data_IF_156083454373
#
_entry.id   IF_156083454373
#
_cell.length_a   1.000
_cell.length_b   1.000
_cell.length_c   1.000
_cell.angle_alpha   90.00
_cell.angle_beta   90.00
_cell.angle_gamma   90.00
#
_symmetry.space_group_name_H-M   'P 1'
#
loop_
_entity.id
_entity.type
_entity.pdbx_description
1 polymer ?
#
# COMPACT_ATOMS: atom_id res chain seq x y z
N UNK A 1 -45.18 -30.99 14.78
CA UNK A 1 -44.48 -30.77 13.68
C UNK A 1 -43.77 -29.50 14.35
N UNK A 2 -42.39 -29.34 14.35
CA UNK A 2 -41.34 -27.95 14.84
C UNK A 2 -41.78 -26.37 14.18
N UNK A 3 -42.84 -26.45 13.15
CA UNK A 3 -43.61 -25.80 12.27
C UNK A 3 -44.92 -25.31 13.38
N UNK A 4 -45.51 -26.39 14.21
CA UNK A 4 -46.57 -26.04 15.13
C UNK A 4 -46.10 -25.03 16.39
N UNK A 5 -44.43 -25.31 17.01
CA UNK A 5 -44.01 -24.38 17.84
C UNK A 5 -43.03 -23.38 17.96
N UNK A 6 -42.39 -22.95 16.64
CA UNK A 6 -42.09 -21.94 16.39
C UNK A 6 -42.64 -20.51 15.53
N UNK A 7 -42.37 -19.42 15.40
CA UNK A 7 -42.86 -18.19 14.95
C UNK A 7 -42.21 -18.53 13.26
N UNK A 8 -42.61 -18.52 12.47
CA UNK A 8 -42.45 -18.31 10.72
C UNK A 8 -41.55 -17.13 10.37
N UNK A 9 -40.77 -16.85 9.99
CA UNK A 9 -40.24 -15.45 9.21
C UNK A 9 -40.91 -15.08 8.32
N UNK A 10 -40.77 -14.01 8.06
CA UNK A 10 -41.93 -12.97 7.05
C UNK A 10 -41.26 -13.53 5.73
N UNK A 11 -42.77 -14.18 4.89
CA UNK A 11 -42.09 -14.48 3.22
C UNK A 11 -42.24 -16.14 3.45
N UNK A 12 -42.36 -17.14 4.47
CA UNK A 12 -42.76 -18.13 4.32
C UNK A 12 -43.68 -18.61 4.72
N UNK A 13 -44.54 -19.79 4.11
CA UNK A 13 -45.71 -20.22 4.18
C UNK A 13 -45.83 -21.15 5.82
N UNK A 14 -46.86 -21.60 6.15
CA UNK A 14 -46.79 -23.03 6.93
C UNK A 14 -46.62 -24.47 6.20
N UNK A 15 -47.61 -24.16 4.73
CA UNK A 15 -47.37 -25.13 3.84
C UNK A 15 -45.77 -25.49 3.41
N UNK A 16 -44.84 -24.78 3.70
CA UNK A 16 -43.20 -24.68 3.18
C UNK A 16 -42.68 -25.45 4.19
N UNK A 17 -43.28 -25.06 5.70
CA UNK A 17 -42.76 -25.73 6.98
C UNK A 17 -42.56 -27.24 7.01
N UNK A 18 -44.15 -27.46 6.67
CA UNK A 18 -44.44 -29.14 6.79
C UNK A 18 -43.37 -29.86 5.65
N UNK A 19 -43.32 -29.15 4.27
CA UNK A 19 -42.55 -29.79 3.57
C UNK A 19 -41.47 -30.25 4.30
N UNK A 20 -40.85 -29.36 4.88
CA UNK A 20 -39.56 -29.46 5.37
C UNK A 20 -39.39 -30.44 5.89
N UNK A 21 -40.43 -31.13 7.18
CA UNK A 21 -40.48 -32.11 8.14
C UNK A 21 -40.19 -33.26 7.78
N UNK A 22 -41.24 -33.85 6.41
CA UNK A 22 -41.41 -34.74 5.65
C UNK A 22 -39.87 -34.89 4.66
N UNK A 23 -39.09 -33.83 4.33
CA UNK A 23 -38.13 -33.84 3.53
C UNK A 23 -36.92 -34.43 4.45
N UNK A 24 -36.55 -34.51 5.87
CA UNK A 24 -36.05 -34.19 6.74
C UNK A 24 -36.36 -36.16 7.44
N UNK A 25 -37.31 -36.56 7.32
CA UNK A 25 -37.56 -38.00 7.62
C UNK A 25 -37.55 -39.14 6.38
N UNK A 26 -37.14 -38.21 5.11
CA UNK A 26 -36.35 -39.04 3.89
C UNK A 26 -35.35 -38.92 3.77
N UNK A 27 -34.57 -38.21 4.47
CA UNK A 27 -32.87 -37.87 4.57
C UNK A 27 -32.47 -38.84 5.49
N UNK A 28 -32.94 -39.26 6.28
CA UNK A 28 -32.67 -40.27 7.28
C UNK A 28 -32.04 -41.21 7.43
N UNK A 29 -33.43 -42.00 6.25
CA UNK A 29 -33.77 -42.82 5.89
C UNK A 29 -32.26 -43.41 4.88
N UNK A 30 -32.36 -42.44 3.97
CA UNK A 30 -30.96 -42.61 2.75
C UNK A 30 -29.55 -42.93 3.49
N UNK A 31 -29.39 -42.06 4.38
CA UNK A 31 -28.11 -41.91 5.56
C UNK A 31 -27.60 -43.51 5.54
N UNK A 32 -28.47 -44.33 6.10
CA UNK A 32 -27.83 -46.05 6.40
C UNK A 32 -27.48 -46.91 5.25
N UNK A 33 -27.50 -46.54 3.77
CA UNK A 33 -27.21 -47.03 2.46
C UNK A 33 -25.53 -46.91 2.11
N UNK A 34 -25.01 -46.30 2.63
CA UNK A 34 -23.65 -46.03 1.83
C UNK A 34 -22.50 -45.80 2.60
N UNK A 35 -21.07 -46.83 2.08
CA UNK A 35 -19.87 -46.47 2.66
C UNK A 35 -19.02 -46.41 1.47
N UNK A 36 -18.28 -45.17 1.05
CA UNK A 36 -16.96 -45.58 0.01
C UNK A 36 -16.96 -44.66 -0.71
N UNK A 37 -16.93 -43.58 -0.70
CA UNK A 37 -16.94 -42.98 -1.74
C UNK A 37 -16.24 -41.22 -2.22
N UNK A 38 -14.88 -40.95 -3.27
CA UNK A 38 -14.07 -40.35 -3.54
C UNK A 38 -14.36 -38.43 -3.21
N UNK A 39 -13.30 -37.96 -2.73
CA UNK A 39 -13.22 -36.84 -2.37
C UNK A 39 -14.26 -35.52 -3.20
N UNK A 40 -14.25 -36.67 -4.45
CA UNK A 40 -15.30 -35.38 -5.14
C UNK A 40 -16.14 -35.63 -5.34
N UNK A 41 -16.77 -36.51 -5.00
CA UNK A 41 -18.31 -37.14 -5.05
C UNK A 41 -19.31 -36.06 -3.82
N UNK A 42 -20.24 -36.12 -4.90
CA UNK A 42 -21.83 -35.47 -3.92
C UNK A 42 -21.78 -35.97 -2.10
N UNK A 43 -21.29 -35.11 -1.36
CA UNK A 43 -21.65 -35.94 -0.10
C UNK A 43 -22.57 -35.87 0.37
N UNK A 44 -22.94 -37.27 0.93
CA UNK A 44 -23.88 -38.26 0.95
C UNK A 44 -24.51 -37.22 3.05
N UNK A 45 -23.82 -37.02 3.65
CA UNK A 45 -24.20 -36.06 4.92
C UNK A 45 -25.66 -34.73 5.12
N UNK A 46 -25.71 -34.58 3.70
CA UNK A 46 -26.52 -32.97 3.38
C UNK A 46 -27.70 -33.33 4.90
N UNK A 47 -28.29 -31.99 5.02
CA UNK A 47 -29.15 -31.22 5.75
C UNK A 47 -29.83 -30.00 5.18
N UNK A 48 -30.91 -30.01 4.95
CA UNK A 48 -31.92 -28.65 4.74
C UNK A 48 -31.83 -27.89 6.23
N UNK A 49 -32.08 -26.41 5.71
CA UNK A 49 -31.78 -25.28 6.62
C UNK A 49 -32.76 -24.52 6.35
N UNK A 50 -33.30 -24.05 7.55
CA UNK A 50 -34.73 -22.86 7.58
C UNK A 50 -33.34 -21.60 7.16
N UNK A 51 -34.90 -20.67 6.43
CA UNK A 51 -36.13 -21.30 5.53
C UNK A 51 -35.68 -21.64 4.27
N UNK A 52 -34.49 -21.75 3.88
CA UNK A 52 -34.49 -22.51 2.28
C UNK A 52 -34.06 -23.56 2.44
N UNK A 53 -35.26 -24.61 2.98
CA UNK A 53 -35.11 -26.22 3.01
C UNK A 53 -35.37 -27.09 1.56
N UNK A 54 -35.73 -25.82 0.52
CA UNK A 54 -34.87 -26.61 -0.68
C UNK A 54 -33.72 -27.00 -1.05
N UNK A 55 -33.00 -26.52 -0.04
CA UNK A 55 -31.07 -26.20 -0.37
C UNK A 55 -31.02 -26.90 0.39
N UNK A 56 -29.74 -27.88 0.11
CA UNK A 56 -29.53 -29.08 1.35
C UNK A 56 -27.91 -28.57 1.44
N UNK A 57 -27.38 -28.28 2.54
CA UNK A 57 -25.54 -28.32 2.61
C UNK A 57 -25.24 -29.41 3.06
N UNK A 58 -24.30 -29.65 2.46
CA UNK A 58 -23.61 -31.26 2.76
C UNK A 58 -22.25 -31.22 3.09
N UNK A 59 -21.62 -31.95 3.97
CA UNK A 59 -20.09 -32.67 3.87
C UNK A 59 -19.36 -31.40 4.90
N UNK A 60 -18.48 -31.24 4.69
CA UNK A 60 -17.18 -30.32 5.90
C UNK A 60 -17.49 -28.57 5.57
N UNK A 61 -18.33 -28.44 4.48
CA UNK A 61 -18.99 -27.00 4.16
C UNK A 61 -20.29 -27.13 4.96
N UNK A 62 -21.20 -28.19 5.14
CA UNK A 62 -22.28 -27.95 6.21
C UNK A 62 -21.79 -28.26 7.91
N UNK A 63 -20.52 -28.84 8.20
CA UNK A 63 -19.80 -28.95 9.17
C UNK A 63 -19.59 -27.38 9.59
N UNK A 64 -19.13 -27.04 8.61
CA UNK A 64 -18.24 -25.39 8.59
C UNK A 64 -19.59 -24.52 9.43
N UNK A 65 -20.08 -24.77 8.12
CA UNK A 65 -21.80 -23.60 8.51
C UNK A 65 -22.43 -23.79 9.60
N UNK A 66 -22.59 -25.46 10.05
CA UNK A 66 -22.94 -25.45 11.56
C UNK A 66 -22.31 -24.81 12.37
N UNK A 67 -21.56 -24.70 12.54
CA UNK A 67 -19.89 -24.54 13.26
C UNK A 67 -20.40 -22.71 13.92
N UNK A 68 -20.29 -21.85 12.35
CA UNK A 68 -20.72 -20.36 12.43
C UNK A 68 -22.10 -20.36 12.89
N UNK A 69 -23.14 -21.27 13.13
CA UNK A 69 -24.41 -20.69 13.71
C UNK A 69 -25.69 -21.19 12.15
N UNK A 70 -25.33 -21.86 11.66
CA UNK A 70 -26.23 -22.01 10.30
C UNK A 70 -26.87 -20.76 9.87
N UNK A 71 -28.04 -20.86 9.85
CA UNK A 71 -28.87 -19.55 9.09
C UNK A 71 -29.12 -18.45 9.98
N UNK A 72 -28.44 -18.27 11.66
CA UNK A 72 -28.58 -17.11 11.95
C UNK A 72 -27.16 -17.06 12.12
N UNK A 73 -26.24 -17.57 11.27
CA UNK A 73 -24.67 -16.76 11.21
C UNK A 73 -24.89 -15.23 10.09
N UNK A 74 -23.79 -14.59 9.86
CA UNK A 74 -23.34 -13.79 8.74
C UNK A 74 -23.61 -14.07 7.57
N UNK A 75 -23.40 -15.25 7.15
CA UNK A 75 -23.43 -16.19 5.88
C UNK A 75 -25.01 -15.66 5.59
N UNK A 76 -25.91 -16.08 6.68
CA UNK A 76 -27.58 -15.83 6.10
C UNK A 76 -27.76 -17.20 5.51
N UNK A 77 -28.96 -17.58 5.06
CA UNK A 77 -29.49 -18.84 4.41
C UNK A 77 -28.48 -19.43 3.21
N UNK A 78 -28.92 -20.72 2.92
CA UNK A 78 -28.17 -21.11 1.85
C UNK A 78 -29.21 -20.60 0.20
N UNK A 79 -28.59 -20.48 -0.54
CA UNK A 79 -29.00 -19.77 -1.63
C UNK A 79 -29.06 -20.92 -2.90
N UNK A 80 -28.06 -21.55 -3.27
CA UNK A 80 -27.73 -22.62 -3.94
C UNK A 80 -27.24 -23.69 -3.56
N UNK A 81 -27.48 -25.16 -4.24
CA UNK A 81 -26.66 -26.50 -3.73
C UNK A 81 -25.41 -26.41 -3.60
N UNK A 82 -24.82 -26.74 -2.99
CA UNK A 82 -22.94 -27.32 -3.38
C UNK A 82 -23.37 -27.90 -4.95
N UNK A 83 -21.81 -27.21 -5.31
CA UNK A 83 -20.98 -27.34 -6.82
C UNK A 83 -19.53 -27.79 -6.90
N UNK A 84 -19.54 -28.55 -7.32
CA UNK A 84 -17.91 -28.72 -8.21
C UNK A 84 -16.83 -27.50 -8.50
N UNK A 85 -16.30 -26.95 -8.01
CA UNK A 85 -15.57 -25.69 -8.82
C UNK A 85 -14.84 -26.12 -10.47
N UNK A 86 -14.56 -24.85 -11.24
CA UNK A 86 -14.63 -25.16 -12.45
C UNK A 86 -12.96 -26.03 -12.47
N UNK A 87 -12.29 -25.99 -11.57
CA UNK A 87 -11.08 -27.17 -11.14
C UNK A 87 -10.75 -28.10 -11.20
N UNK A 88 -12.18 -28.23 -10.69
CA UNK A 88 -12.22 -29.84 -10.36
C UNK A 88 -11.75 -30.73 -9.07
N UNK A 89 -11.34 -29.37 -8.22
CA UNK A 89 -10.40 -30.04 -7.07
C UNK A 89 -11.40 -29.47 -5.74
N UNK A 90 -12.34 -28.60 -5.78
CA UNK A 90 -12.55 -28.21 -4.46
C UNK A 90 -14.17 -28.05 -5.20
N UNK A 91 -15.33 -27.51 -4.13
CA UNK A 91 -16.60 -27.40 -3.78
C UNK A 91 -17.16 -26.09 -3.42
N UNK A 92 -17.90 -25.78 -3.73
CA UNK A 92 -18.81 -24.20 -2.86
C UNK A 92 -19.79 -24.34 -2.75
N UNK A 93 -20.09 -23.73 -2.08
CA UNK A 93 -21.79 -23.78 -1.42
C UNK A 93 -22.07 -22.38 -1.81
N UNK A 94 -22.89 -21.45 -1.69
CA UNK A 94 -23.58 -20.02 -2.19
C UNK A 94 -24.19 -19.98 -0.79
N UNK A 95 -24.44 -18.99 0.19
CA UNK A 95 -24.98 -18.35 0.74
C UNK A 95 -25.64 -16.46 0.85
N UNK A 96 -26.84 -16.58 1.44
CA UNK A 96 -27.23 -14.79 1.38
C UNK A 96 -25.85 -13.88 1.31
N UNK A 97 -25.15 -14.00 2.04
CA UNK A 97 -24.53 -12.92 2.76
C UNK A 97 -22.60 -13.51 2.18
N UNK A 98 -22.66 -14.77 1.21
CA UNK A 98 -21.38 -15.46 0.00
C UNK A 98 -21.52 -16.73 0.48
N UNK A 99 -20.43 -17.10 -0.12
CA UNK A 99 -19.80 -18.88 0.08
C UNK A 99 -18.95 -18.98 0.89
N UNK A 100 -19.38 -20.33 1.06
CA UNK A 100 -17.98 -21.24 1.78
C UNK A 100 -17.61 -21.99 1.00
N UNK A 101 -15.95 -21.68 0.54
CA UNK A 101 -15.55 -22.40 -0.01
C UNK A 101 -14.23 -23.88 0.37
N UNK A 102 -14.20 -25.00 -0.16
CA UNK A 102 -14.13 -26.41 0.54
C UNK A 102 -12.83 -27.06 -0.44
N UNK A 103 -11.73 -27.30 -0.19
CA UNK A 103 -10.76 -28.64 -0.95
C UNK A 103 -10.75 -29.30 0.18
N UNK A 104 -10.11 -30.59 -0.22
CA UNK A 104 -9.33 -31.70 0.71
C UNK A 104 -8.14 -30.99 0.98
N UNK A 105 -7.51 -30.64 0.48
CA UNK A 105 -6.30 -29.89 1.29
C UNK A 105 -6.22 -28.33 2.54
N UNK A 106 -7.38 -28.00 2.53
CA UNK A 106 -7.50 -26.68 3.27
C UNK A 106 -8.66 -27.06 4.21
N UNK A 107 -9.69 -27.60 3.65
CA UNK A 107 -11.24 -27.77 4.39
C UNK A 107 -12.17 -26.73 4.25
N UNK A 108 -13.02 -26.05 5.22
CA UNK A 108 -14.04 -25.26 4.38
C UNK A 108 -14.26 -23.81 4.88
N UNK A 109 -13.26 -22.93 4.44
CA UNK A 109 -14.29 -21.99 4.62
C UNK A 109 -14.79 -20.88 4.17
N UNK A 110 -15.47 -19.76 5.06
CA UNK A 110 -16.39 -18.75 4.71
C UNK A 110 -15.40 -17.44 4.06
N UNK A 111 -15.45 -17.32 2.10
CA UNK A 111 -15.06 -16.15 1.72
C UNK A 111 -15.80 -15.18 1.52
N UNK A 112 -15.91 -14.17 1.81
CA UNK A 112 -17.26 -12.78 2.36
C UNK A 112 -16.26 -11.32 1.85
N UNK A 113 -17.69 -10.74 1.84
CA UNK A 113 -16.98 -9.10 1.70
C UNK A 113 -16.18 -8.52 0.93
N UNK A 114 -15.43 -8.19 1.31
CA UNK A 114 -14.44 -7.42 0.68
C UNK A 114 -13.11 -8.55 -0.17
N UNK A 115 -12.82 -10.01 0.98
CA UNK A 115 -12.30 -10.56 0.51
C UNK A 115 -12.72 -11.48 -0.70
N UNK A 116 -13.76 -11.97 -0.85
CA UNK A 116 -14.79 -12.20 -1.94
C UNK A 116 -14.36 -11.76 -3.31
N UNK A 117 -14.72 -9.90 -3.22
CA UNK A 117 -14.74 -9.70 -4.25
C UNK A 117 -12.87 -9.18 -4.38
N UNK A 118 -12.28 -9.17 -3.91
CA UNK A 118 -10.99 -9.13 -4.43
C UNK A 118 -10.18 -10.43 -4.71
N UNK A 119 -10.35 -11.67 -4.22
CA UNK A 119 -10.23 -12.65 -4.71
C UNK A 119 -11.06 -13.33 -5.94
N UNK A 120 -11.98 -12.87 -6.28
CA UNK A 120 -12.81 -12.70 -7.61
C UNK A 120 -12.20 -11.55 -8.55
N UNK A 121 -11.14 -10.75 -8.28
CA UNK A 121 -10.45 -10.16 -9.47
C UNK A 121 -9.03 -10.68 -9.64
N UNK A 122 -8.82 -12.10 -8.81
CA UNK A 122 -7.51 -12.58 -9.00
C UNK A 122 -7.97 -13.75 -9.37
N UNK A 123 -9.08 -13.95 -9.85
CA UNK A 123 -9.77 -15.30 -10.70
C UNK A 123 -10.00 -16.80 -9.48
N UNK A 124 -10.33 -16.54 -8.29
CA UNK A 124 -10.95 -17.20 -7.31
C UNK A 124 -9.59 -18.60 -7.16
N UNK A 125 -10.19 -19.82 -6.74
CA UNK A 125 -9.61 -20.70 -7.16
C UNK A 125 -8.46 -21.09 -7.87
N UNK A 126 -8.81 -20.81 -9.48
CA UNK A 126 -8.40 -21.00 -10.64
C UNK A 126 -6.98 -19.97 -10.53
N UNK A 127 -6.70 -18.74 -9.62
CA UNK A 127 -6.34 -17.55 -9.32
C UNK A 127 -4.62 -18.35 -9.19
N UNK A 128 -4.34 -16.94 -8.42
CA UNK A 128 -2.68 -16.93 -7.78
C UNK A 128 -2.86 -17.30 -6.54
N UNK A 129 -4.01 -17.04 -5.75
CA UNK A 129 -4.38 -17.63 -4.38
C UNK A 129 -4.38 -18.86 -3.80
N UNK A 130 -5.31 -19.68 -5.33
CA UNK A 130 -6.15 -21.01 -4.71
C UNK A 130 -7.05 -21.09 -3.79
N UNK A 131 -6.96 -21.88 -3.02
CA UNK A 131 -7.96 -21.83 -1.93
C UNK A 131 -7.82 -21.16 -0.47
N UNK A 132 -8.86 -20.56 0.31
CA UNK A 132 -8.46 -20.27 1.21
C UNK A 132 -8.30 -21.26 2.16
N UNK A 133 -7.39 -20.99 3.62
CA UNK A 133 -6.94 -22.05 4.36
C UNK A 133 -7.30 -21.54 6.05
N UNK A 134 -7.75 -20.49 6.13
CA UNK A 134 -8.54 -19.52 7.43
C UNK A 134 -9.71 -18.89 6.70
N UNK A 135 -10.79 -18.84 8.02
CA UNK A 135 -11.68 -18.08 8.11
C UNK A 135 -11.26 -16.69 7.88
N UNK A 136 -11.95 -15.28 8.48
CA UNK A 136 -11.48 -14.12 7.88
C UNK A 136 -11.05 -14.14 9.85
N UNK A 137 -9.67 -13.20 10.14
CA UNK A 137 -8.69 -12.87 10.52
C UNK A 137 -9.15 -11.55 11.24
N UNK A 138 -9.65 -11.05 12.12
CA UNK A 138 -9.37 -9.90 12.81
C UNK A 138 -8.21 -9.07 13.28
N UNK A 139 -7.60 -8.04 13.28
CA UNK A 139 -6.17 -8.01 14.00
C UNK A 139 -6.15 -7.28 14.81
N UNK A 140 -5.75 -6.94 15.83
CA UNK A 140 -5.61 -5.99 17.18
C UNK A 140 -5.90 -4.67 16.58
N UNK A 141 -5.44 -4.00 15.74
CA UNK A 141 -5.81 -2.31 15.11
C UNK A 141 -6.94 -1.95 14.15
N UNK A 142 -7.63 -3.27 14.42
CA UNK A 142 -9.09 -3.52 13.32
C UNK A 142 -8.85 -3.62 11.68
N UNK A 143 -7.71 -4.18 11.38
CA UNK A 143 -7.65 -4.43 10.14
C UNK A 143 -7.76 -5.80 9.90
N UNK A 144 -8.17 -6.63 9.27
CA UNK A 144 -8.35 -7.70 8.66
C UNK A 144 -7.64 -8.52 7.75
N UNK A 145 -7.76 -10.13 7.87
CA UNK A 145 -6.61 -10.82 6.98
C UNK A 145 -7.54 -11.95 6.44
N UNK A 146 -7.30 -12.34 5.95
CA UNK A 146 -7.77 -13.94 5.28
C UNK A 146 -6.54 -14.67 5.10
N UNK A 147 -6.02 -15.92 5.00
CA UNK A 147 -4.96 -16.74 4.29
C UNK A 147 -5.91 -17.57 3.05
N UNK A 148 -5.02 -17.54 2.52
CA UNK A 148 -5.00 -18.30 1.39
C UNK A 148 -3.67 -19.34 0.62
N UNK A 149 -3.85 -20.53 -0.43
CA UNK A 149 -2.56 -21.27 0.04
C UNK A 149 -1.16 -20.75 -0.38
N UNK A 150 -1.66 -19.89 -1.38
CA UNK A 150 -0.63 -18.99 -1.99
C UNK A 150 0.25 -17.17 -1.66
N UNK A 151 -0.77 -17.26 -0.66
CA UNK A 151 -0.66 -15.93 0.16
C UNK A 151 -2.16 -15.05 1.15
N UNK A 152 -2.35 -13.88 1.36
CA UNK A 152 -2.83 -13.48 2.13
C UNK A 152 -3.77 -12.59 1.27
N UNK A 153 -5.42 -12.19 1.81
CA UNK A 153 -5.93 -10.70 1.48
C UNK A 153 -5.86 -10.11 2.60
N UNK A 154 -5.04 -8.72 2.60
CA UNK A 154 -5.65 -7.99 3.75
C UNK A 154 -6.40 -6.69 3.58
N UNK A 155 -6.99 -6.47 4.54
CA UNK A 155 -8.19 -5.43 4.49
C UNK A 155 -8.05 -4.69 5.70
N UNK A 156 -7.71 -2.81 5.37
CA UNK A 156 -7.62 -2.15 6.57
C UNK A 156 -8.56 -0.82 6.13
N UNK A 157 -8.70 0.14 7.11
CA UNK A 157 -9.73 1.01 6.79
C UNK A 157 -9.25 2.08 5.66
N UNK A 158 -7.85 2.12 5.49
CA UNK A 158 -7.46 2.89 4.58
C UNK A 158 -7.84 1.73 3.04
N UNK A 159 -8.09 0.64 2.83
CA UNK A 159 -7.90 0.07 1.67
C UNK A 159 -9.19 -0.74 1.94
N UNK A 160 -10.41 -0.46 1.64
CA UNK A 160 -11.51 -1.40 2.57
C UNK A 160 -12.13 -2.43 1.06
N UNK A 161 -11.29 -2.43 -0.08
CA UNK A 161 -11.58 -3.32 -1.13
C UNK A 161 -10.46 -4.56 -0.60
N UNK A 162 -9.18 -4.25 -0.01
CA UNK A 162 -8.49 -5.71 0.32
C UNK A 162 -6.87 -5.21 -0.12
N UNK A 163 -6.02 -6.03 -0.17
CA UNK A 163 -5.07 -6.29 -1.04
C UNK A 163 -4.68 -8.14 -1.00
N UNK A 164 -3.59 -7.98 -2.02
CA UNK A 164 -3.39 -9.46 -2.29
C UNK A 164 -1.90 -9.64 -2.75
N UNK A 165 -1.40 -9.88 -0.87
CA UNK A 165 0.37 -9.74 -1.02
C UNK A 165 0.43 -11.95 -1.17
N UNK A 166 1.78 -12.03 -1.56
CA UNK A 166 1.77 -13.47 -2.14
C UNK A 166 2.59 -14.39 -0.97
N UNK A 167 2.94 -15.56 -0.84
CA UNK A 167 3.69 -16.20 -0.07
C UNK A 167 5.07 -15.67 -1.05
N UNK A 168 6.01 -15.45 0.21
CA UNK A 168 7.39 -15.84 -0.39
C UNK A 168 7.88 -14.26 0.30
N UNK A 169 8.94 -13.85 -0.67
CA UNK A 169 10.45 -12.95 0.02
C UNK A 169 9.56 -11.64 0.42
N UNK A 170 8.70 -10.95 -0.79
CA UNK A 170 8.15 -9.56 0.00
C UNK A 170 7.25 -9.54 1.10
N UNK A 171 6.25 -10.58 1.28
CA UNK A 171 5.59 -11.22 2.13
C UNK A 171 6.29 -11.75 3.81
N UNK A 172 7.42 -12.00 3.75
CA UNK A 172 8.53 -12.45 4.35
C UNK A 172 9.12 -11.27 4.67
N UNK A 173 9.78 -10.57 4.19
CA UNK A 173 10.45 -9.18 4.57
C UNK A 173 9.59 -8.19 5.03
N UNK A 174 8.12 -8.12 4.64
CA UNK A 174 7.32 -7.28 5.30
C UNK A 174 7.34 -7.73 6.83
N UNK A 175 7.02 -9.08 7.25
CA UNK A 175 7.00 -9.60 8.38
C UNK A 175 8.20 -9.49 9.59
N UNK A 176 9.78 -9.60 8.44
CA UNK A 176 10.77 -9.04 9.32
C UNK A 176 10.54 -7.22 10.10
N UNK A 177 9.99 -6.48 9.26
CA UNK A 177 9.93 -5.35 9.72
C UNK A 177 7.98 -5.15 10.64
N UNK A 178 7.88 -5.84 10.78
CA UNK A 178 6.91 -6.19 11.60
C UNK A 178 5.06 -6.27 11.46
N UNK A 179 4.93 -6.64 10.02
CA UNK A 179 4.43 -6.90 8.97
C UNK A 179 2.82 -6.16 9.38
N UNK A 180 1.89 -7.46 9.84
CA UNK A 180 0.74 -6.83 10.45
C UNK A 180 0.66 -7.47 12.09
N UNK A 181 1.62 -7.29 12.56
CA UNK A 181 1.69 -7.58 14.36
C UNK A 181 1.15 -6.10 14.94
N UNK A 182 0.76 -6.40 16.20
CA UNK A 182 0.48 -5.28 16.65
C UNK A 182 1.47 -4.26 16.71
N UNK A 183 1.04 -3.25 16.72
CA UNK A 183 2.32 -1.32 16.67
C UNK A 183 2.66 -1.90 14.95
N UNK A 184 2.28 -2.65 14.20
CA UNK A 184 2.28 -2.67 12.52
C UNK A 184 3.85 -2.50 12.59
N UNK A 185 4.10 -2.83 10.80
CA UNK A 185 5.36 -2.18 9.72
C UNK A 185 5.50 -0.67 9.81
N UNK A 186 6.33 0.06 9.44
CA UNK A 186 6.70 1.45 9.67
C UNK A 186 6.02 1.56 8.01
N UNK A 187 6.03 0.52 6.89
CA UNK A 187 5.08 0.39 5.87
C UNK A 187 3.89 0.51 6.36
N UNK A 188 2.93 -0.06 7.12
CA UNK A 188 1.59 0.26 7.08
C UNK A 188 1.00 -0.98 6.21
N UNK A 189 -0.24 -0.97 6.09
CA UNK A 189 -0.96 -2.05 5.09
C UNK A 189 -0.34 -2.37 3.77
N UNK A 190 -1.10 -3.23 3.14
CA UNK A 190 -0.64 -3.13 1.40
C UNK A 190 -1.97 -2.30 1.09
N UNK A 191 -1.92 -1.60 -0.07
CA UNK A 191 -2.43 -0.67 -0.88
C UNK A 191 -3.01 -0.81 -2.48
N UNK A 192 -2.28 -1.86 -2.65
CA UNK A 192 -2.33 -2.67 -4.26
C UNK A 192 -2.16 -4.24 -3.86
N UNK A 193 -2.30 -5.01 -5.12
CA UNK A 193 -2.06 -6.27 -5.12
C UNK A 193 -0.78 -6.00 -5.64
N UNK A 194 0.06 -7.49 -5.00
CA UNK A 194 1.53 -7.06 -5.05
C UNK A 194 1.64 -8.07 -6.81
N UNK A 195 2.53 -7.00 -7.35
CA UNK A 195 3.12 -7.29 -9.10
C UNK A 195 3.73 -8.15 -8.68
N UNK A 196 3.61 -9.18 -9.74
CA UNK A 196 4.43 -10.37 -9.89
C UNK A 196 4.10 -11.09 -11.22
N UNK A 197 4.96 -11.02 -12.11
CA UNK A 197 6.52 -9.99 -12.45
C UNK A 197 6.08 -8.98 -12.56
N UNK A 198 7.06 -8.17 -12.45
CA UNK A 198 7.06 -6.80 -12.65
C UNK A 198 7.43 -6.80 -14.41
N UNK A 199 7.04 -5.69 -15.35
CA UNK A 199 7.40 -5.33 -16.36
C UNK A 199 8.61 -5.37 -16.96
N UNK A 200 9.95 -5.92 -16.75
CA UNK A 200 10.90 -6.10 -16.99
C UNK A 200 10.52 -7.70 -16.52
N UNK A 201 10.25 -8.46 -16.16
CA UNK A 201 10.67 -9.81 -16.03
C UNK A 201 11.38 -10.26 -14.83
N UNK A 202 11.95 -9.35 -14.33
CA UNK A 202 12.89 -9.98 -13.34
C UNK A 202 12.57 -10.27 -11.95
N UNK A 203 11.72 -9.11 -11.31
CA UNK A 203 11.30 -8.57 -10.49
C UNK A 203 9.53 -8.66 -9.71
N UNK A 204 9.66 -8.33 -8.20
CA UNK A 204 8.23 -8.47 -7.65
C UNK A 204 7.97 -7.03 -6.99
N UNK A 205 6.82 -6.39 -6.91
CA UNK A 205 6.57 -5.55 -5.82
C UNK A 205 5.53 -5.26 -4.74
N UNK A 206 5.38 -4.79 -3.91
CA UNK A 206 4.54 -4.13 -2.98
C UNK A 206 4.78 -3.20 -2.69
N UNK A 207 3.00 -2.58 -2.93
CA UNK A 207 2.64 -1.21 -2.71
C UNK A 207 1.93 -1.37 -1.37
N UNK A 208 2.88 -0.73 -0.33
CA UNK A 208 2.07 -0.35 1.08
C UNK A 208 2.03 1.44 1.42
N UNK A 209 1.16 1.80 2.71
CA UNK A 209 1.27 2.95 2.69
C UNK A 209 1.94 3.68 2.76
N UNK A 210 3.40 3.61 2.96
CA UNK A 210 4.20 4.74 3.22
C UNK A 210 5.31 4.11 2.91
N UNK A 211 5.20 2.85 1.99
CA UNK A 211 6.44 2.74 0.69
C UNK A 211 6.13 1.35 0.11
N UNK A 212 7.47 1.01 -0.20
CA UNK A 212 7.13 0.04 -1.13
C UNK A 212 8.10 -1.32 -0.88
N UNK A 213 7.85 -2.52 -1.50
CA UNK A 213 8.99 -3.54 -1.06
C UNK A 213 9.43 -4.21 -2.64
N UNK A 214 10.50 -4.49 -3.10
CA UNK A 214 10.83 -4.73 -4.65
C UNK A 214 11.55 -6.37 -4.08
N UNK A 215 11.83 -6.86 -4.78
CA UNK A 215 12.32 -7.88 -4.59
C UNK A 215 12.79 -8.16 -6.24
N UNK A 216 13.97 -8.94 -6.14
CA UNK A 216 14.81 -9.43 -7.25
C UNK A 216 15.28 -11.04 -7.43
N UNK A 217 15.52 -11.94 -7.72
CA UNK A 217 16.30 -13.22 -7.53
C UNK A 217 17.80 -12.63 -7.10
N UNK A 218 18.04 -11.67 -7.93
CA UNK A 218 19.75 -10.84 -7.74
C UNK A 218 19.89 -10.43 -6.22
N UNK A 219 19.20 -9.38 -6.14
CA UNK A 219 19.01 -8.83 -4.92
C UNK A 219 18.59 -9.16 -3.37
N UNK A 220 17.73 -9.99 -3.63
CA UNK A 220 16.10 -10.18 -2.20
C UNK A 220 15.71 -9.03 -2.71
N UNK A 221 14.62 -8.97 -0.96
CA UNK A 221 13.63 -8.43 -0.67
C UNK A 221 14.09 -7.30 0.08
N UNK A 222 13.78 -5.55 -0.48
CA UNK A 222 13.85 -4.43 0.60
C UNK A 222 12.65 -3.32 0.06
N UNK A 223 12.83 -2.48 1.46
CA UNK A 223 11.97 -1.84 1.45
C UNK A 223 12.62 -0.43 1.00
N UNK A 224 11.88 0.36 0.45
CA UNK A 224 12.28 1.57 -0.11
C UNK A 224 10.86 2.53 0.54
N UNK A 225 11.06 3.67 0.94
CA UNK A 225 10.68 4.75 1.49
C UNK A 225 10.86 5.71 1.68
N UNK A 226 9.60 7.03 2.17
CA UNK A 226 9.87 8.45 1.90
C UNK A 226 11.01 9.28 0.89
N UNK A 227 12.02 9.44 1.70
CA UNK A 227 12.71 10.51 0.45
C UNK A 227 13.48 9.79 -0.84
N UNK A 228 13.92 8.72 0.04
CA UNK A 228 14.49 7.78 -0.77
C UNK A 228 13.38 6.84 -2.20
N UNK A 229 12.32 7.03 -2.18
CA UNK A 229 11.64 6.27 -2.76
C UNK A 229 11.28 7.56 -3.97
N UNK A 230 10.96 9.13 -3.15
CA UNK A 230 11.01 9.41 -4.23
C UNK A 230 12.07 9.89 -4.91
N UNK A 231 13.07 9.55 -4.45
CA UNK A 231 14.54 10.05 -5.30
C UNK A 231 14.31 8.81 -6.11
N UNK A 232 14.29 7.55 -6.05
CA UNK A 232 14.04 6.67 -7.23
C UNK A 232 13.37 6.42 -8.19
N UNK A 233 12.09 7.00 -7.78
CA UNK A 233 10.47 6.62 -8.56
C UNK A 233 11.20 7.50 -9.79
N UNK A 234 11.85 8.61 -9.53
CA UNK A 234 12.46 9.70 -10.50
C UNK A 234 13.15 9.45 -11.42
N UNK A 235 13.76 8.38 -10.70
CA UNK A 235 14.83 8.08 -11.96
C UNK A 235 14.42 6.60 -12.71
N UNK A 236 13.49 6.40 -12.49
CA UNK A 236 12.78 5.06 -13.55
C UNK A 236 12.41 3.81 -12.72
N UNK A 237 12.31 4.19 -10.90
CA UNK A 237 12.78 2.73 -10.41
C UNK A 237 13.59 1.66 -10.67
N UNK A 238 12.91 0.55 -10.88
CA UNK A 238 14.32 -0.94 -10.91
C UNK A 238 14.45 -0.65 -12.40
N UNK A 239 14.08 -0.05 -13.07
CA UNK A 239 14.00 0.24 -14.53
C UNK A 239 15.29 1.14 -14.76
N UNK A 240 15.05 1.88 -13.62
CA UNK A 240 16.27 2.95 -14.26
C UNK A 240 17.93 3.06 -13.69
N UNK A 241 18.54 4.21 -13.63
CA UNK A 241 19.98 3.94 -13.41
C UNK A 241 20.61 3.18 -11.86
N UNK A 242 19.85 3.07 -11.12
CA UNK A 242 19.85 2.26 -10.26
C UNK A 242 19.66 1.04 -9.91
N UNK A 243 18.45 0.41 -10.81
CA UNK A 243 18.06 -0.49 -10.53
C UNK A 243 17.30 -1.08 -9.49
N UNK A 244 17.67 -2.49 -9.17
CA UNK A 244 16.99 -2.80 -7.23
C UNK A 244 17.67 -2.22 -6.15
N UNK A 245 16.78 -2.09 -5.27
CA UNK A 245 17.72 -2.23 -3.74
C UNK A 245 18.24 -3.09 -3.41
N UNK A 246 19.62 -2.73 -2.82
CA UNK A 246 20.82 -4.01 -2.32
C UNK A 246 20.51 -4.05 -1.07
N UNK A 247 19.99 -3.24 -0.17
CA UNK A 247 20.17 -2.66 1.58
C UNK A 247 18.90 -2.23 2.03
N UNK A 248 18.62 -2.63 2.97
CA UNK A 248 17.65 -1.55 3.98
C UNK A 248 18.28 -0.06 4.02
N UNK A 249 17.33 0.67 3.84
CA UNK A 249 17.53 2.18 4.41
C UNK A 249 18.40 2.25 5.87
N UNK A 250 19.14 2.79 5.40
CA UNK A 250 19.93 3.33 7.23
C UNK A 250 20.41 4.93 6.96
N UNK A 251 20.52 5.22 8.62
CA UNK A 251 20.92 6.64 8.87
C UNK A 251 22.83 6.65 8.31
N UNK A 252 23.43 7.41 8.24
CA UNK A 252 24.72 7.23 8.33
C UNK A 252 25.81 8.89 8.80
N UNK A 253 26.81 9.25 9.36
CA UNK A 253 26.89 10.27 9.77
C UNK A 253 27.32 11.51 8.69
N UNK A 254 26.94 11.04 7.42
CA UNK A 254 26.82 12.00 5.77
C UNK A 254 25.75 12.36 5.68
N UNK A 255 24.40 11.23 6.05
CA UNK A 255 23.21 11.02 5.50
C UNK A 255 21.84 10.59 6.33
N UNK A 256 21.18 11.83 6.54
CA UNK A 256 19.77 11.05 7.62
C UNK A 256 19.20 9.90 6.98
N UNK A 257 18.92 9.83 5.65
CA UNK A 257 18.81 8.66 4.92
C UNK A 257 19.68 7.88 3.81
N UNK A 258 19.96 6.57 3.80
CA UNK A 258 21.28 6.12 3.02
C UNK A 258 20.33 5.13 2.82
N UNK A 259 20.40 4.41 1.05
CA UNK A 259 20.25 3.02 0.75
C UNK A 259 21.15 3.21 -0.24
N UNK A 260 21.59 1.40 -0.71
CA UNK A 260 22.69 1.19 -1.70
C UNK A 260 21.45 0.37 -2.67
N UNK A 261 21.57 0.44 -4.16
CA UNK A 261 21.02 -0.52 -4.89
C UNK A 261 22.22 -0.71 -5.93
N UNK A 262 21.71 -1.53 -6.78
CA UNK A 262 22.40 -2.12 -7.88
C UNK A 262 23.50 -1.35 -8.23
N UNK A 263 23.14 -0.18 -8.48
CA UNK A 263 24.13 1.14 -9.71
C UNK A 263 24.39 2.24 -8.83
N UNK A 264 24.35 2.18 -7.40
CA UNK A 264 24.80 3.11 -6.86
C UNK A 264 23.66 3.16 -5.30
N UNK A 265 24.43 4.28 -4.62
CA UNK A 265 23.75 4.69 -3.73
C UNK A 265 22.89 5.99 -3.54
N UNK A 266 21.96 6.12 -2.89
CA UNK A 266 20.50 7.16 -2.69
C UNK A 266 20.79 7.72 -1.21
N UNK A 267 21.69 8.84 -0.80
CA UNK A 267 21.72 9.70 0.31
C UNK A 267 20.78 11.00 0.26
N UNK A 268 20.11 11.02 1.14
CA UNK A 268 19.43 12.04 1.77
C UNK A 268 20.00 12.97 2.79
N UNK A 269 21.00 13.72 2.27
CA UNK A 269 21.52 14.58 3.52
C UNK A 269 20.68 15.13 4.53
N UNK A 270 21.18 15.01 5.58
CA UNK A 270 20.50 16.10 7.02
C UNK A 270 20.81 17.27 6.33
N UNK A 271 19.18 18.28 6.56
CA UNK A 271 19.16 19.51 6.15
C UNK A 271 20.37 20.21 7.55
N UNK A 272 21.27 20.95 7.16
CA UNK A 272 22.10 21.17 8.48
C UNK A 272 21.54 22.94 9.04
N UNK A 273 21.04 22.37 10.03
CA UNK A 273 20.68 23.27 11.14
C UNK A 273 21.54 24.46 10.75
N UNK A 274 20.55 25.77 10.27
CA UNK A 274 20.66 27.04 9.73
C UNK A 274 20.81 27.84 10.89
N UNK A 275 21.84 28.53 11.57
CA UNK A 275 21.75 29.51 12.88
C UNK A 275 22.38 31.04 12.67
N UNK A 276 21.52 31.90 12.37
CA UNK A 276 21.08 33.05 12.58
C UNK A 276 21.61 33.83 13.47
N UNK A 277 22.06 34.71 13.61
CA UNK A 277 23.33 35.76 14.68
C UNK A 277 22.18 36.74 14.85
N UNK A 278 21.83 37.00 16.13
CA UNK A 278 20.54 38.28 16.08
C UNK A 278 21.25 39.37 16.78
N UNK A 279 21.28 40.71 16.08
CA UNK A 279 21.69 41.95 16.55
C UNK A 279 21.78 41.92 17.96
N UNK A 280 21.14 41.68 18.96
CA UNK A 280 21.20 41.97 20.43
C UNK A 280 21.79 40.73 20.68
N UNK A 281 22.38 40.08 20.09
CA UNK A 281 23.27 38.91 21.18
C UNK A 281 22.97 37.57 20.91
N UNK A 282 21.96 37.10 20.35
CA UNK A 282 21.59 35.83 20.55
C UNK A 282 21.26 34.82 19.00
N UNK A 283 21.23 33.34 18.86
CA UNK A 283 20.87 33.03 17.56
C UNK A 283 19.33 32.74 17.42
N UNK A 284 19.00 32.44 16.07
CA UNK A 284 17.74 31.98 15.92
C UNK A 284 17.85 30.46 14.75
N UNK A 285 17.87 29.39 15.53
CA UNK A 285 17.66 28.04 14.25
C UNK A 285 16.80 28.14 13.38
N UNK A 286 17.28 27.52 12.57
CA UNK A 286 16.30 26.91 11.41
C UNK A 286 16.53 25.48 10.96
N UNK A 287 15.77 25.00 10.62
CA UNK A 287 15.91 23.91 9.59
C UNK A 287 15.42 24.18 7.90
N UNK A 288 16.45 24.42 6.76
CA UNK A 288 15.56 24.69 5.57
C UNK A 288 15.34 22.74 5.23
N UNK A 289 14.31 22.51 4.77
CA UNK A 289 13.97 21.04 4.57
C UNK A 289 13.30 21.32 2.60
N UNK A 290 14.19 21.31 1.87
CA UNK A 290 14.20 21.44 0.56
C UNK A 290 13.60 20.01 -0.33
N UNK A 291 12.73 20.15 -1.12
CA UNK A 291 12.82 18.76 -1.95
C UNK A 291 13.63 18.82 -2.95
N UNK A 292 13.55 17.53 -3.45
CA UNK A 292 14.19 17.44 -4.79
C UNK A 292 13.73 18.10 -6.18
N UNK A 293 15.24 19.31 -6.50
CA UNK A 293 14.57 19.32 -8.19
C UNK A 293 14.26 18.28 -9.28
N UNK A 294 13.15 18.67 -9.31
CA UNK A 294 12.02 17.76 -10.41
C UNK A 294 11.57 18.76 -11.45
N UNK A 295 11.53 17.88 -12.43
CA UNK A 295 10.68 18.59 -13.82
C UNK A 295 9.07 18.18 -13.76
N UNK A 296 8.65 19.76 -13.29
CA UNK A 296 6.94 19.87 -13.72
C UNK A 296 6.76 20.27 -14.89
N UNK A 297 5.74 19.41 -15.63
CA UNK A 297 4.85 19.84 -16.58
C UNK A 297 3.46 20.39 -16.25
N UNK A 298 3.67 21.70 -16.18
CA UNK A 298 1.73 21.99 -15.82
C UNK A 298 1.07 22.48 -17.04
N UNK A 299 -0.39 22.32 -17.09
CA UNK A 299 -1.23 22.82 -18.25
C UNK A 299 -2.19 23.52 -17.81
N UNK A 300 -1.91 25.21 -18.35
CA UNK A 300 -2.67 26.47 -17.73
C UNK A 300 -3.79 26.74 -19.51
N UNK A 301 -4.81 26.81 -18.87
CA UNK A 301 -6.01 26.47 -19.93
C UNK A 301 -5.59 25.83 -21.16
N UNK A 302 -5.58 24.23 -20.91
CA UNK A 302 -5.07 23.22 -22.12
C UNK A 302 -4.02 23.52 -22.48
N UNK A 303 -3.09 24.54 -22.76
CA UNK A 303 -1.74 24.72 -23.36
C UNK A 303 -0.78 23.80 -21.98
N UNK A 304 -0.43 23.18 -22.64
CA UNK A 304 1.06 22.49 -21.91
C UNK A 304 2.33 23.49 -21.98
N UNK A 305 2.34 23.78 -20.33
CA UNK A 305 3.59 24.62 -20.19
C UNK A 305 4.93 23.97 -20.84
N UNK A 306 5.99 24.52 -21.27
CA UNK A 306 7.21 23.92 -21.14
C UNK A 306 7.71 23.62 -19.75
N UNK A 307 8.48 22.32 -19.81
CA UNK A 307 9.11 21.29 -18.50
C UNK A 307 9.76 22.54 -17.76
N UNK A 308 9.38 22.86 -16.81
CA UNK A 308 10.25 23.90 -15.34
C UNK A 308 10.85 22.92 -14.50
N UNK A 309 12.31 22.97 -14.43
CA UNK A 309 12.53 22.78 -13.03
C UNK A 309 12.26 23.56 -11.90
N UNK A 310 11.87 22.80 -10.92
CA UNK A 310 11.21 23.35 -9.51
C UNK A 310 12.09 22.51 -8.43
N UNK A 311 12.01 23.29 -7.42
CA UNK A 311 12.08 22.60 -6.36
C UNK A 311 12.00 23.76 -4.94
N UNK A 312 11.45 22.94 -3.46
CA UNK A 312 10.67 23.91 -2.90
C UNK A 312 11.46 23.79 -1.64
N UNK A 313 11.95 24.75 -1.13
CA UNK A 313 12.22 25.26 0.51
C UNK A 313 10.82 25.34 1.42
N UNK A 314 11.24 24.75 2.54
CA UNK A 314 10.54 25.78 3.91
C UNK A 314 11.32 26.00 5.49
N UNK A 315 10.92 26.67 5.65
CA UNK A 315 11.78 27.03 7.40
C UNK A 315 10.55 26.90 8.59
N UNK A 316 11.07 26.58 9.46
CA UNK A 316 10.74 26.05 10.36
C UNK A 316 11.81 26.61 11.74
N UNK A 317 11.26 27.53 12.60
CA UNK A 317 11.80 27.70 13.89
C UNK A 317 12.06 26.81 14.88
N UNK A 318 13.63 26.53 14.86
CA UNK A 318 14.04 25.55 15.94
C UNK A 318 13.73 26.10 17.58
N UNK A 319 14.31 26.82 17.51
CA UNK A 319 15.08 28.18 18.78
C UNK A 319 15.23 29.28 18.83
N UNK A 320 15.01 29.87 19.58
CA UNK A 320 15.46 31.34 20.11
C UNK A 320 15.10 32.55 19.37
N UNK A 321 14.19 32.30 18.11
CA UNK A 321 13.72 33.33 17.29
C UNK A 321 12.62 34.62 17.98
N UNK A 322 12.95 35.88 17.72
CA UNK A 322 11.84 36.60 17.82
C UNK A 322 10.20 36.26 17.16
N UNK A 323 9.77 36.95 18.38
CA UNK A 323 8.12 36.53 18.26
C UNK A 323 7.78 37.05 16.74
N UNK A 324 7.45 36.84 15.80
CA UNK A 324 7.16 37.64 14.26
C UNK A 324 8.53 37.58 13.42
N UNK A 325 9.34 37.02 13.53
CA UNK A 325 10.51 36.55 13.14
C UNK A 325 10.27 36.65 11.39
N UNK A 326 11.23 37.69 10.27
CA UNK A 326 11.06 37.07 8.97
C UNK A 326 12.03 36.91 8.72
N UNK A 327 11.97 36.02 7.34
CA UNK A 327 13.15 35.54 6.43
C UNK A 327 12.54 36.07 5.17
N UNK A 328 13.97 36.73 4.21
CA UNK A 328 14.02 36.76 2.79
C UNK A 328 14.94 35.32 2.21
N UNK A 329 14.33 34.52 1.79
CA UNK A 329 14.59 33.06 1.30
C UNK A 329 14.92 33.65 -0.40
N UNK A 330 16.09 33.01 -1.09
CA UNK A 330 16.66 32.87 -2.39
C UNK A 330 16.86 31.36 -2.86
N UNK A 331 16.92 31.19 -3.61
CA UNK A 331 17.23 30.17 -5.22
C UNK A 331 17.26 30.10 -5.93
N UNK A 332 18.69 29.46 -6.51
CA UNK A 332 19.08 29.24 -8.02
C UNK A 332 19.69 27.80 -8.37
N UNK A 333 19.04 27.76 -9.37
CA UNK A 333 19.79 26.41 -9.79
C UNK A 333 21.13 26.78 -10.29
N UNK A 334 21.97 25.48 -10.15
CA UNK A 334 23.09 25.32 -10.17
C UNK A 334 23.14 23.93 -10.79
N UNK A 335 24.64 23.74 -12.20
CA UNK A 335 25.11 22.67 -12.41
C UNK A 335 26.18 22.70 -11.90
N UNK A 336 26.77 21.24 -12.14
CA UNK A 336 27.68 20.53 -11.97
C UNK A 336 28.51 20.73 -13.49
N UNK A 337 29.75 21.56 -13.80
CA UNK A 337 30.71 21.90 -14.97
C UNK A 337 31.15 20.40 -14.95
N UNK A 338 32.01 20.33 -16.88
CA UNK A 338 33.08 19.20 -16.82
C UNK A 338 34.46 19.06 -16.04
N UNK A 339 34.83 20.32 -14.58
CA UNK A 339 35.52 20.20 -13.96
C UNK A 339 35.00 19.66 -12.58
N UNK A 340 33.80 19.52 -12.07
CA UNK A 340 33.04 19.37 -10.63
C UNK A 340 33.17 20.14 -10.22
N UNK A 341 32.79 21.50 -10.88
CA UNK A 341 32.51 22.48 -9.86
C UNK A 341 30.99 22.90 -9.94
N UNK A 342 30.34 23.43 -9.31
CA UNK A 342 29.30 24.04 -9.18
C UNK A 342 29.12 25.58 -9.51
N UNK A 343 27.92 25.77 -10.62
CA UNK A 343 27.85 27.01 -11.39
C UNK A 343 26.78 27.51 -11.09
N UNK A 344 26.56 28.79 -10.74
CA UNK A 344 24.68 28.90 -10.57
C UNK A 344 24.30 30.14 -12.23
N UNK A 345 23.16 29.67 -12.03
CA UNK A 345 22.56 29.62 -13.39
C UNK A 345 21.48 31.17 -13.62
N UNK A 346 22.22 32.00 -13.70
CA UNK A 346 21.83 33.33 -13.32
C UNK A 346 20.27 33.11 -13.65
N UNK A 347 19.67 32.92 -15.08
CA UNK A 347 18.18 33.10 -15.46
C UNK A 347 17.44 32.71 -14.81
N UNK A 348 17.57 31.93 -13.58
CA UNK A 348 16.60 30.72 -12.74
C UNK A 348 16.34 31.34 -11.53
N UNK A 349 16.71 32.53 -10.85
CA UNK A 349 17.12 33.14 -9.83
C UNK A 349 15.95 33.45 -9.13
N UNK A 350 15.70 33.28 -8.07
CA UNK A 350 14.05 33.75 -7.70
C UNK A 350 14.49 34.35 -6.07
N UNK A 351 14.18 35.16 -5.59
CA UNK A 351 13.76 35.79 -4.20
C UNK A 351 12.56 36.46 -3.61
N UNK A 352 11.99 35.91 -2.62
CA UNK A 352 10.89 36.44 -1.67
C UNK A 352 11.20 36.98 -0.64
N UNK A 353 10.54 37.72 -0.32
CA UNK A 353 11.13 38.82 0.76
C UNK A 353 9.84 38.41 2.30
N UNK A 354 10.34 38.88 3.30
CA UNK A 354 9.27 39.39 4.25
C UNK A 354 8.50 37.83 4.66
N UNK A 355 9.25 36.49 4.52
CA UNK A 355 8.45 35.54 4.70
C UNK A 355 7.82 35.19 6.31
N UNK A 356 6.55 34.61 7.31
CA UNK A 356 6.70 33.95 8.49
C UNK A 356 7.13 32.46 8.16
N UNK A 357 7.70 32.25 9.48
CA UNK A 357 7.67 30.89 10.01
C UNK A 357 6.60 30.14 10.13
N UNK A 358 6.20 28.84 9.83
CA UNK A 358 5.46 28.00 9.93
C UNK A 358 4.56 26.78 9.14
N UNK A 359 4.37 25.71 9.72
CA UNK A 359 3.62 24.69 8.94
C UNK A 359 2.48 24.97 8.17
N UNK A 360 2.49 24.76 6.88
CA UNK A 360 1.47 24.77 5.76
C UNK A 360 1.79 24.55 4.30
N UNK A 361 1.46 24.02 3.64
CA UNK A 361 1.98 23.63 2.43
C UNK A 361 2.08 24.39 1.77
N UNK A 362 3.48 24.93 1.31
CA UNK A 362 3.99 25.87 0.58
C UNK A 362 4.48 27.44 0.87
N UNK A 363 5.20 27.88 1.45
CA UNK A 363 5.82 29.39 0.85
C UNK A 363 6.95 29.00 -0.36
N UNK A 364 6.86 29.84 -1.49
CA UNK A 364 7.27 29.25 -2.72
C UNK A 364 8.69 30.07 -2.95
N UNK A 365 10.12 29.35 -2.99
CA UNK A 365 10.92 30.21 -3.46
C UNK A 365 11.19 28.79 -4.10
N UNK A 366 11.18 28.92 -5.67
CA UNK A 366 11.23 28.10 -6.72
C UNK A 366 12.52 28.68 -7.74
N UNK A 367 13.15 28.28 -7.81
CA UNK A 367 14.24 28.50 -9.04
C UNK A 367 14.13 28.15 -10.29
N UNK A 368 12.77 28.83 -11.39
CA UNK A 368 12.41 28.13 -12.27
C UNK A 368 13.09 28.68 -13.32
N UNK A 369 13.43 28.04 -14.68
CA UNK A 369 13.53 27.87 -15.98
C UNK A 369 13.47 27.01 -16.05
N UNK A 370 12.97 27.50 -18.01
CA UNK A 370 12.70 26.65 -19.32
C UNK A 370 14.18 25.35 -19.70
N UNK A 371 13.51 24.05 -19.12
CA UNK A 371 14.76 22.75 -19.53
C UNK A 371 14.58 22.72 -20.81
N UNK A 372 14.36 23.11 -22.09
CA UNK A 372 15.44 23.37 -23.07
C UNK A 372 16.03 24.23 -23.33
N UNK A 373 17.30 23.65 -23.91
CA UNK A 373 18.51 24.13 -23.85
C UNK A 373 19.49 23.76 -23.06
N UNK A 374 19.52 22.75 -21.47
CA UNK A 374 20.06 23.20 -20.55
C UNK A 374 20.72 21.64 -20.72
N UNK A 375 20.76 20.63 -22.05
CA UNK A 375 21.92 19.62 -21.86
C UNK A 375 21.46 18.37 -20.63
N UNK A 376 22.29 17.27 -20.73
CA UNK A 376 22.43 16.21 -19.91
C UNK A 376 23.30 17.50 -18.72
N UNK A 377 23.06 17.21 -17.67
CA UNK A 377 24.08 17.58 -17.01
C UNK A 377 23.73 17.39 -15.42
N UNK A 378 24.33 17.23 -14.36
CA UNK A 378 23.99 16.75 -12.87
C UNK A 378 23.64 18.72 -12.45
N UNK A 379 22.40 18.38 -12.06
CA UNK A 379 21.89 19.77 -11.46
C UNK A 379 21.11 19.77 -9.95
N UNK A 380 21.48 20.70 -8.90
CA UNK A 380 21.06 21.06 -8.12
C UNK A 380 20.18 22.19 -7.66
N UNK A 381 19.72 22.44 -6.88
CA UNK A 381 18.65 23.77 -5.91
C UNK A 381 19.94 24.42 -4.68
N UNK A 382 20.13 25.75 -5.31
CA UNK A 382 20.88 26.25 -4.21
C UNK A 382 19.53 27.15 -3.23
N UNK A 383 19.37 26.88 -2.34
CA UNK A 383 18.84 27.77 -1.45
C UNK A 383 19.35 28.59 -0.13
N UNK A 384 18.71 29.93 -0.07
CA UNK A 384 19.47 30.38 0.83
C UNK A 384 18.44 31.24 1.74
N UNK A 385 18.61 31.89 3.15
CA UNK A 385 17.92 32.76 3.78
C UNK A 385 18.40 33.81 4.77
N UNK A 386 18.09 35.52 4.60
CA UNK A 386 18.47 36.30 5.56
C UNK A 386 17.20 36.09 6.40
N UNK A 387 17.52 36.90 7.76
CA UNK A 387 16.63 37.41 8.56
C UNK A 387 16.82 39.57 8.47
N UNK A 388 15.06 39.77 8.00
CA UNK A 388 14.49 41.00 8.14
C UNK A 388 14.93 41.18 9.43
N UNK A 389 15.88 42.80 9.11
CA UNK A 389 15.97 43.57 10.83
C UNK A 389 17.30 43.04 11.22
N UNK A 390 18.29 42.18 11.36
CA UNK A 390 19.13 41.33 11.40
C UNK A 390 20.35 42.02 10.76
N UNK A 391 21.16 42.95 11.13
CA UNK A 391 22.52 42.98 9.88
C UNK A 391 22.31 41.72 9.15
N UNK A 392 21.91 41.98 7.76
CA UNK A 392 21.62 40.56 6.39
C UNK A 392 22.77 39.89 6.24
N UNK A 393 23.14 39.11 7.74
CA UNK A 393 23.97 38.50 7.40
C UNK A 393 23.70 36.93 6.71
N UNK A 394 23.91 36.34 5.48
CA UNK A 394 23.47 35.29 4.78
C UNK A 394 24.33 34.43 5.24
N UNK A 395 23.48 33.07 5.14
CA UNK A 395 23.78 31.80 5.88
C UNK A 395 24.63 31.12 4.62
N UNK A 396 25.74 30.15 4.72
CA UNK A 396 25.98 28.93 3.90
C UNK A 396 24.64 29.00 3.15
N UNK A 397 24.32 28.67 2.04
CA UNK A 397 23.42 28.12 0.88
C UNK A 397 23.24 26.83 1.28
N UNK A 398 22.41 26.27 1.77
CA UNK A 398 21.33 25.24 1.58
C UNK A 398 21.28 24.46 -0.07
N UNK A 399 22.06 22.85 -0.30
CA UNK A 399 22.27 22.62 -1.39
C UNK A 399 20.84 21.50 -1.69
N UNK A 400 20.03 21.12 -2.50
CA UNK A 400 18.90 19.98 -2.48
C UNK A 400 19.70 19.27 -3.01
N UNK A 401 19.19 17.94 -3.14
CA UNK A 401 20.04 16.92 -3.92
C UNK A 401 20.27 16.75 -5.56
N UNK A 402 21.55 16.30 -5.93
CA UNK A 402 21.42 16.54 -7.37
C UNK A 402 21.19 15.54 -8.13
N UNK A 403 21.10 16.16 -9.42
CA UNK A 403 19.69 15.30 -10.12
C UNK A 403 20.27 15.63 -11.71
N UNK A 404 20.61 13.94 -12.46
CA UNK A 404 21.04 14.51 -13.87
C UNK A 404 19.81 14.42 -14.51
N UNK A 405 19.85 15.90 -14.88
CA UNK A 405 18.64 16.40 -15.89
C UNK A 405 18.68 16.27 -17.62
N UNK A 406 17.86 15.07 -18.73
CA UNK A 406 18.13 15.04 -19.53
C UNK A 406 16.87 16.01 -19.92
N UNK A 407 17.21 17.29 -20.31
CA UNK A 407 16.49 18.19 -20.98
C UNK A 407 16.19 18.02 -22.68
N UNK A 408 15.15 17.06 -23.08
CA UNK A 408 15.36 16.93 -24.50
C UNK A 408 14.69 17.89 -25.74
#
# INVERSE_FOLDING_TARGET
>A
MRSDREELPEGFTKEDADKAEIFEAELLKKKSMQRGMSALAAPTDCRPYWPAVNVQVCGEIRVKYDSLGGSTSFLGPPTANDVANPDNYGRRQTFFNGPIYWSPATGAHPVVNSFLFRWGQNNYEAGRLKYPTTDEIVLPDGGRRQEFQQGAIYVAFQNAVGSVILNGPIRDKWNTVGGSAPGGSFLGYPIEDQIAPLPDGLGQMARFQNGVIYWSPATGAYPVTGHILNSWAETGYETGQFGYPTTDQITTPAAVFSQTFQGGTIDIQASPVLQLQIASGGYCAFTINNDRMHISTSKKGGVVVPPTASSHGWWEPLVNCPPNARANLRANLQYLDANGNWQDRADSFNTETNRRPGSGSTTWVAANSRCIHLGPRTWRIAVDAALVGAADVYSPKHYGNAIELKCS
#
